data_IF_546382544190
#
_entry.id   IF_546382544190
#
_cell.length_a   1.000
_cell.length_b   1.000
_cell.length_c   1.000
_cell.angle_alpha   90.00
_cell.angle_beta   90.00
_cell.angle_gamma   90.00
#
_symmetry.space_group_name_H-M   'P 1'
#
loop_
_entity.id
_entity.type
_entity.pdbx_description
1 polymer ?
#
# COMPACT_ATOMS: atom_id res chain seq x y z
N UNK A 1 7.35 3.54 -20.11
CA UNK A 1 7.31 2.37 -20.79
C UNK A 1 6.23 2.04 -22.06
N UNK A 2 6.78 1.97 -23.49
CA UNK A 2 5.82 1.76 -24.41
C UNK A 2 4.84 0.23 -23.95
N UNK A 3 3.88 -0.05 -25.05
CA UNK A 3 3.57 -1.26 -24.42
C UNK A 3 4.18 -3.07 -25.09
N UNK A 4 5.40 -2.45 -25.43
CA UNK A 4 6.43 -3.62 -25.86
C UNK A 4 7.59 -4.07 -25.11
N UNK A 5 7.43 -2.84 -23.95
CA UNK A 5 8.53 -3.06 -22.53
C UNK A 5 9.41 -2.37 -23.21
N UNK A 6 9.67 -1.47 -23.98
CA UNK A 6 10.77 -0.63 -24.31
C UNK A 6 11.01 1.03 -23.61
N UNK A 7 11.55 1.36 -23.54
CA UNK A 7 12.18 2.36 -22.33
C UNK A 7 11.63 3.85 -23.65
N UNK A 8 10.23 4.65 -22.98
CA UNK A 8 10.47 5.77 -23.83
C UNK A 8 11.50 6.90 -23.20
N UNK A 9 10.92 6.84 -21.72
CA UNK A 9 12.26 7.93 -21.06
C UNK A 9 12.06 7.15 -19.69
N UNK A 10 13.48 7.86 -19.06
CA UNK A 10 14.10 7.60 -17.70
C UNK A 10 14.39 8.66 -16.97
N UNK A 11 14.11 8.91 -15.80
CA UNK A 11 14.22 10.56 -14.79
C UNK A 11 14.29 10.06 -13.42
N UNK A 12 15.49 10.61 -12.93
CA UNK A 12 15.62 10.40 -11.49
C UNK A 12 15.20 11.81 -10.75
N UNK A 13 14.42 11.37 -9.80
CA UNK A 13 13.42 12.65 -8.82
C UNK A 13 14.42 12.39 -7.26
N UNK A 14 15.21 13.92 -7.25
CA UNK A 14 15.69 13.44 -5.73
C UNK A 14 15.05 14.01 -4.54
N UNK A 15 14.68 13.27 -3.86
CA UNK A 15 13.83 13.25 -2.78
C UNK A 15 14.52 13.57 -1.62
N UNK A 16 16.17 13.67 -1.59
CA UNK A 16 16.91 13.94 -0.65
C UNK A 16 17.69 12.49 -0.90
N UNK A 17 19.08 12.67 -0.01
CA UNK A 17 19.77 10.91 0.72
C UNK A 17 18.56 10.38 1.24
N UNK A 18 18.42 9.24 1.15
CA UNK A 18 17.31 8.03 1.41
C UNK A 18 16.17 8.16 0.89
N UNK A 19 15.96 9.24 0.07
CA UNK A 19 14.43 9.15 -0.42
C UNK A 19 13.84 8.21 -1.47
N UNK A 20 13.57 6.84 -0.64
CA UNK A 20 13.46 5.28 -1.36
C UNK A 20 11.73 5.33 -1.60
N UNK A 21 11.55 5.50 -3.14
CA UNK A 21 9.53 5.34 -3.90
C UNK A 21 9.35 4.51 -2.55
N UNK A 22 7.84 4.45 -3.30
CA UNK A 22 7.01 3.59 -2.29
C UNK A 22 5.53 3.73 -3.42
N UNK A 23 4.70 4.58 -4.01
CA UNK A 23 4.06 4.73 -4.64
C UNK A 23 3.93 5.51 -5.71
N UNK A 24 3.50 4.97 -7.28
CA UNK A 24 3.68 5.99 -8.41
C UNK A 24 2.62 5.59 -8.98
N UNK A 25 1.01 6.88 -9.50
CA UNK A 25 0.15 6.49 -10.29
C UNK A 25 0.30 7.50 -11.54
N UNK A 26 0.06 7.13 -12.70
CA UNK A 26 -0.45 8.05 -14.20
C UNK A 26 -1.24 9.18 -13.32
N UNK A 27 -0.93 10.36 -13.69
CA UNK A 27 -2.38 11.42 -13.58
C UNK A 27 -3.44 11.38 -14.63
N UNK A 28 -4.55 12.31 -14.14
CA UNK A 28 -5.30 12.29 -15.11
C UNK A 28 -4.90 13.38 -16.65
N UNK A 29 -3.82 14.11 -16.45
CA UNK A 29 -2.97 14.39 -17.51
C UNK A 29 -2.45 14.19 -17.87
N UNK A 30 -2.17 12.73 -17.88
CA UNK A 30 -1.13 11.69 -18.25
C UNK A 30 0.03 12.18 -17.69
N UNK A 31 0.83 12.73 -17.14
CA UNK A 31 1.69 12.86 -16.45
C UNK A 31 1.97 11.12 -14.90
N UNK A 32 2.99 11.89 -14.21
CA UNK A 32 3.43 10.74 -13.07
C UNK A 32 3.31 11.48 -11.73
N UNK A 33 2.27 11.08 -10.41
CA UNK A 33 2.43 10.95 -9.31
C UNK A 33 3.24 10.26 -8.52
N UNK A 34 4.68 10.72 -8.39
CA UNK A 34 5.36 9.49 -7.31
C UNK A 34 5.77 10.10 -6.10
N UNK A 35 5.50 9.19 -4.51
CA UNK A 35 5.61 9.57 -3.37
C UNK A 35 6.69 8.31 -2.58
N UNK A 36 6.77 9.07 -1.88
CA UNK A 36 7.77 7.93 -0.96
C UNK A 36 8.59 8.63 0.74
N UNK A 37 9.44 8.05 1.19
CA UNK A 37 10.31 9.20 2.44
C UNK A 37 10.42 10.64 1.47
N UNK A 38 10.17 11.12 2.45
CA UNK A 38 10.61 12.79 2.09
C UNK A 38 9.76 13.55 1.30
N UNK A 39 9.02 13.05 0.71
CA UNK A 39 8.39 14.14 -0.07
C UNK A 39 7.19 13.45 -1.14
N UNK A 40 7.18 14.12 -2.04
CA UNK A 40 6.33 14.11 -3.01
C UNK A 40 6.80 14.35 -4.35
N UNK A 41 6.40 14.24 -5.96
CA UNK A 41 6.78 14.44 -7.22
C UNK A 41 5.78 14.58 -7.97
N UNK A 42 5.63 15.50 -8.87
CA UNK A 42 4.77 15.62 -10.18
C UNK A 42 5.68 15.84 -11.06
N UNK A 43 5.51 14.66 -12.33
CA UNK A 43 6.22 14.86 -13.30
C UNK A 43 5.06 15.02 -14.75
N UNK A 44 4.91 15.41 -15.56
CA UNK A 44 4.46 15.52 -16.95
C UNK A 44 4.54 14.32 -17.45
N UNK A 45 3.97 13.87 -18.55
CA UNK A 45 3.80 13.07 -19.69
C UNK A 45 5.76 12.26 -20.04
N UNK A 46 6.23 13.26 -20.33
CA UNK A 46 7.62 13.17 -21.03
C UNK A 46 8.49 12.86 -19.45
N UNK A 47 8.16 12.52 -18.06
CA UNK A 47 9.16 12.36 -16.91
C UNK A 47 9.92 13.60 -16.23
N UNK A 48 9.40 14.86 -17.05
CA UNK A 48 10.12 16.11 -16.43
C UNK A 48 8.94 16.66 -15.20
N UNK A 49 10.01 16.89 -14.25
CA UNK A 49 9.35 17.25 -12.90
C UNK A 49 8.86 18.62 -13.29
N UNK A 50 7.22 18.60 -12.73
CA UNK A 50 6.75 19.81 -12.54
C UNK A 50 6.51 20.44 -11.57
N UNK A 51 6.86 20.05 -10.86
CA UNK A 51 6.74 20.45 -8.93
C UNK A 51 7.02 18.64 -8.09
N UNK A 52 7.88 19.31 -6.71
CA UNK A 52 7.91 19.00 -5.48
C UNK A 52 7.72 18.76 -4.16
N UNK A 53 7.18 18.56 -3.22
CA UNK A 53 7.27 18.83 -1.84
C UNK A 53 7.46 17.79 -1.10
N UNK A 54 8.31 19.01 -0.82
CA UNK A 54 9.71 17.61 0.54
C UNK A 54 9.64 18.73 1.63
N UNK A 55 8.21 19.38 2.12
CA UNK A 55 8.14 19.93 3.64
C UNK A 55 8.09 19.52 4.47
N UNK A 56 9.05 19.84 5.53
CA UNK A 56 9.25 19.05 7.09
C UNK A 56 8.20 19.83 7.75
N UNK A 57 7.53 18.71 8.33
CA UNK A 57 6.74 19.02 9.42
C UNK A 57 7.48 18.60 11.18
N UNK A 58 7.09 19.72 12.07
CA UNK A 58 8.24 19.79 12.96
C UNK A 58 9.41 19.20 13.15
N UNK A 59 10.01 19.63 12.11
CA UNK A 59 11.62 18.85 11.90
C UNK A 59 12.01 17.67 11.24
N UNK A 60 10.65 16.91 11.58
CA UNK A 60 10.43 15.34 10.46
C UNK A 60 10.37 15.84 8.78
N UNK A 61 10.88 14.73 8.31
CA UNK A 61 10.63 14.88 6.77
C UNK A 61 9.23 13.49 7.09
N UNK A 62 8.30 13.88 5.92
CA UNK A 62 6.66 12.98 5.51
C UNK A 62 7.66 12.11 4.92
N UNK A 63 6.70 10.73 5.32
CA UNK A 63 6.90 9.45 5.10
C UNK A 63 5.51 9.12 4.41
N UNK A 64 5.50 8.95 3.14
CA UNK A 64 4.76 8.48 2.25
C UNK A 64 4.57 7.09 2.00
N UNK A 65 3.42 6.28 2.42
CA UNK A 65 3.10 4.69 1.86
C UNK A 65 3.11 4.24 -0.01
N UNK A 66 1.53 5.49 0.27
CA UNK A 66 0.57 5.43 -0.82
C UNK A 66 0.19 7.08 -1.26
N UNK A 67 0.10 6.96 -2.70
CA UNK A 67 -0.46 8.15 -3.19
C UNK A 67 -1.94 7.95 -4.38
N UNK A 68 -2.95 8.92 -4.33
CA UNK A 68 -3.65 9.16 -5.05
C UNK A 68 -4.27 10.47 -5.70
N UNK A 69 -4.78 10.20 -7.15
CA UNK A 69 -5.47 11.30 -7.43
C UNK A 69 -7.01 10.94 -7.55
N UNK A 70 -7.57 11.80 -6.73
CA UNK A 70 -8.97 11.83 -6.92
C UNK A 70 -9.82 12.42 -7.80
N UNK A 71 -11.25 12.09 -8.74
CA UNK A 71 -12.03 12.70 -9.31
C UNK A 71 -11.92 13.69 -9.37
N UNK A 72 -12.10 14.62 -7.96
CA UNK A 72 -12.06 15.94 -7.79
C UNK A 72 -10.66 16.54 -8.13
N UNK A 73 -9.52 16.00 -8.69
CA UNK A 73 -8.49 16.75 -9.54
C UNK A 73 -7.20 17.17 -8.32
N UNK A 74 -7.69 16.69 -7.04
CA UNK A 74 -6.69 16.99 -5.85
C UNK A 74 -5.94 15.48 -5.39
N UNK A 75 -4.73 15.62 -5.25
CA UNK A 75 -4.11 14.37 -4.94
C UNK A 75 -3.91 14.74 -3.55
N UNK A 76 -3.94 13.27 -2.87
CA UNK A 76 -3.50 12.44 -1.54
C UNK A 76 -3.19 11.67 -1.43
N UNK A 77 -2.07 11.34 -0.14
CA UNK A 77 -0.72 10.63 0.45
C UNK A 77 -1.10 10.53 1.42
N UNK A 78 -0.65 8.86 1.99
CA UNK A 78 -1.00 8.39 3.10
C UNK A 78 0.32 7.72 3.61
N UNK A 79 0.67 7.95 4.49
CA UNK A 79 1.46 7.02 5.62
C UNK A 79 1.56 7.27 7.10
N UNK A 80 2.84 7.28 7.71
CA UNK A 80 3.25 7.95 8.94
C UNK A 80 4.67 8.35 8.95
N UNK A 81 5.09 9.25 10.43
CA UNK A 81 6.28 9.56 10.15
C UNK A 81 7.25 8.80 11.32
N UNK A 82 6.91 6.91 10.98
CA UNK A 82 7.72 5.96 11.42
C UNK A 82 8.20 5.96 12.59
N UNK A 83 7.49 7.06 13.82
CA UNK A 83 7.02 6.49 15.36
C UNK A 83 5.84 7.61 15.77
N UNK A 84 4.45 7.28 15.82
CA UNK A 84 4.07 8.31 16.05
C UNK A 84 2.49 7.76 15.03
N UNK A 85 1.65 8.98 14.95
CA UNK A 85 0.29 8.60 14.74
C UNK A 85 0.28 8.02 12.84
N UNK A 86 -0.69 7.61 12.65
CA UNK A 86 -0.85 7.92 10.55
C UNK A 86 -1.22 9.28 10.29
N UNK A 87 -0.99 9.81 9.29
CA UNK A 87 -1.30 10.63 8.33
C UNK A 87 -1.94 10.51 6.67
N UNK A 88 -2.67 11.50 6.34
CA UNK A 88 -3.68 11.92 5.26
C UNK A 88 -3.24 13.23 4.96
N UNK A 89 -3.11 13.43 4.13
CA UNK A 89 -2.46 14.68 3.36
C UNK A 89 -3.21 14.97 1.95
N UNK A 90 -3.60 16.11 2.05
CA UNK A 90 -4.65 16.38 0.59
C UNK A 90 -3.33 17.60 0.20
N UNK A 91 -3.45 17.43 -1.21
CA UNK A 91 -2.68 18.63 -1.92
C UNK A 91 -3.28 19.22 -3.39
N UNK A 92 -2.98 20.90 -3.60
CA UNK A 92 -3.52 21.02 -4.99
C UNK A 92 -2.58 20.48 -5.70
N UNK A 93 -3.15 20.86 -7.12
CA UNK A 93 -2.33 20.60 -8.52
C UNK A 93 -1.07 20.88 -8.74
N UNK A 94 -0.82 22.08 -7.90
CA UNK A 94 0.69 22.65 -7.42
C UNK A 94 1.51 22.08 -6.69
N UNK A 95 0.87 21.05 -6.15
CA UNK A 95 1.69 20.54 -4.86
C UNK A 95 1.72 21.56 -3.73
N UNK A 96 0.76 22.26 -3.59
CA UNK A 96 0.87 22.82 -2.11
C UNK A 96 0.20 22.09 -1.46
N UNK A 97 -0.01 21.55 0.21
CA UNK A 97 -0.60 21.57 1.17
C UNK A 97 -2.00 22.23 1.38
N UNK A 98 -2.87 21.52 1.31
CA UNK A 98 -4.24 21.98 1.90
C UNK A 98 -4.54 21.49 2.74
N UNK A 99 -4.75 20.58 3.06
CA UNK A 99 -5.14 19.61 4.81
C UNK A 99 -3.83 18.46 4.73
N UNK A 100 -3.92 18.34 6.22
CA UNK A 100 -3.28 17.50 6.95
C UNK A 100 -3.87 17.17 8.28
N UNK A 101 -3.70 15.52 7.81
CA UNK A 101 -4.93 15.03 9.45
C UNK A 101 -3.78 13.48 9.98
N UNK A 102 -3.85 13.91 11.39
CA UNK A 102 -3.40 12.82 12.09
C UNK A 102 -4.61 11.84 12.38
N UNK A 103 -4.13 10.36 12.70
CA UNK A 103 -5.04 9.64 13.00
C UNK A 103 -4.50 8.38 14.18
N UNK A 104 -5.18 7.91 15.15
CA UNK A 104 -4.82 7.12 15.77
C UNK A 104 -4.14 7.93 17.12
N UNK A 105 -3.30 7.23 17.87
CA UNK A 105 -2.88 7.30 19.27
C UNK A 105 -1.80 8.41 19.44
N UNK A 106 -1.20 9.26 20.01
CA UNK A 106 0.43 9.79 20.15
C UNK A 106 0.81 8.78 21.30
N UNK A 107 2.17 8.41 20.13
CA UNK A 107 3.05 7.49 20.59
C UNK A 107 2.50 6.21 20.49
N UNK A 108 1.81 5.78 19.57
CA UNK A 108 1.30 4.48 19.04
C UNK A 108 2.02 4.92 17.55
N UNK A 109 2.82 3.33 17.04
CA UNK A 109 3.20 3.06 15.71
C UNK A 109 2.05 3.05 14.53
N UNK A 110 1.37 4.20 14.95
CA UNK A 110 0.03 4.03 13.85
C UNK A 110 0.49 4.30 12.45
N UNK A 111 -0.05 3.44 11.19
CA UNK A 111 0.45 4.04 9.86
C UNK A 111 -0.64 3.76 8.88
N UNK A 112 -1.41 4.42 7.98
CA UNK A 112 -1.52 3.62 6.65
C UNK A 112 -0.65 3.28 5.61
N UNK A 113 -1.53 2.47 4.54
CA UNK A 113 -0.82 1.89 4.09
C UNK A 113 -0.33 2.11 2.17
N UNK A 114 -2.39 2.13 2.38
CA UNK A 114 -2.53 2.21 1.02
C UNK A 114 -4.17 3.34 0.90
N UNK A 115 -4.20 3.93 0.08
CA UNK A 115 -5.53 4.78 -0.23
C UNK A 115 -5.99 4.61 -1.58
N UNK A 116 -7.30 4.48 -1.50
CA UNK A 116 -8.33 4.37 -2.84
C UNK A 116 -9.86 4.96 -2.70
N UNK A 117 -10.34 5.50 -3.81
CA UNK A 117 -11.05 6.44 -3.52
C UNK A 117 -12.56 5.10 -4.03
N UNK A 118 -13.64 5.42 -2.90
CA UNK A 118 -14.82 5.01 -3.06
C UNK A 118 -15.75 5.21 -4.23
N UNK A 119 -16.60 4.74 -4.74
CA UNK A 119 -17.98 5.05 -5.49
C UNK A 119 -18.51 5.86 -5.25
N UNK A 120 -18.43 6.35 -4.06
CA UNK A 120 -19.32 7.33 -3.23
C UNK A 120 -18.17 8.72 -2.87
N UNK A 121 -17.36 8.78 -3.79
CA UNK A 121 -16.14 9.90 -4.00
C UNK A 121 -15.46 10.50 -2.43
N UNK A 122 -15.46 9.16 -1.80
CA UNK A 122 -14.63 8.85 -0.50
C UNK A 122 -13.50 8.81 -0.61
N UNK A 123 -12.39 8.61 0.42
CA UNK A 123 -11.61 8.16 0.53
C UNK A 123 -11.64 6.84 1.23
N UNK A 124 -10.97 5.90 1.10
CA UNK A 124 -11.02 4.37 1.93
C UNK A 124 -9.53 4.25 2.02
N UNK A 125 -9.06 4.11 2.96
CA UNK A 125 -7.68 4.29 3.43
C UNK A 125 -7.14 2.95 4.47
N UNK A 126 -6.18 2.09 4.67
CA UNK A 126 -5.93 0.68 5.11
C UNK A 126 -4.33 0.85 5.79
N UNK A 127 -3.93 -0.15 6.91
CA UNK A 127 -3.07 -0.17 7.32
C UNK A 127 -3.06 -0.74 8.24
N UNK A 128 -2.26 -0.06 9.39
CA UNK A 128 -2.14 -0.70 10.82
C UNK A 128 -2.37 0.13 11.81
N UNK A 129 -2.82 -0.16 13.55
CA UNK A 129 -3.16 0.55 14.07
C UNK A 129 -2.83 -0.64 15.11
N UNK A 130 -2.27 0.05 16.38
CA UNK A 130 -1.09 -0.10 17.53
C UNK A 130 -2.43 -0.54 18.71
N UNK A 131 -2.69 -1.21 19.19
CA UNK A 131 -3.10 -0.95 20.60
C UNK A 131 -2.37 -2.64 21.65
N UNK A 132 -2.21 -2.01 22.78
CA UNK A 132 -1.53 -2.35 23.48
C UNK A 132 -1.81 -1.30 25.08
N UNK A 133 -1.23 -2.18 26.41
CA UNK A 133 -1.49 -1.47 27.53
C UNK A 133 -0.96 -0.47 27.77
N UNK A 134 -1.72 1.19 27.18
CA UNK A 134 -1.01 2.42 27.46
C UNK A 134 -0.55 3.21 28.89
N UNK A 135 0.39 2.16 29.25
CA UNK A 135 0.80 2.60 30.46
C UNK A 135 2.49 3.07 30.15
N UNK A 136 3.20 4.58 29.86
CA UNK A 136 4.26 5.44 30.08
C UNK A 136 4.74 5.33 29.15
N UNK A 137 4.59 6.84 28.45
CA UNK A 137 5.46 7.75 28.51
C UNK A 137 6.33 6.78 26.60
N UNK A 138 6.12 7.77 25.57
CA UNK A 138 6.74 7.36 24.26
C UNK A 138 8.09 6.53 24.22
N UNK A 139 8.45 6.17 25.66
CA UNK A 139 9.99 5.52 25.83
C UNK A 139 9.62 4.06 25.56
N UNK A 140 9.91 3.07 24.57
CA UNK A 140 10.28 2.04 24.76
C UNK A 140 9.42 0.96 25.16
N UNK A 141 8.61 0.33 24.76
CA UNK A 141 6.97 -0.99 25.34
C UNK A 141 7.53 -1.37 23.58
N UNK A 142 8.01 -2.28 23.89
CA UNK A 142 8.37 -3.32 22.62
C UNK A 142 7.39 -4.36 22.35
N UNK A 143 6.47 -4.63 23.21
CA UNK A 143 5.16 -5.03 22.72
C UNK A 143 4.13 -4.34 21.90
N UNK A 144 4.29 -4.24 20.54
CA UNK A 144 3.12 -3.96 20.28
C UNK A 144 2.03 -4.74 19.25
N UNK A 145 1.27 -4.62 19.18
CA UNK A 145 0.21 -5.80 18.78
C UNK A 145 -0.77 -4.42 17.89
N UNK A 146 -0.75 -5.17 16.38
CA UNK A 146 -0.97 -4.91 15.45
C UNK A 146 -2.43 -5.25 14.78
N UNK A 147 -3.29 -4.17 14.20
CA UNK A 147 -4.62 -5.09 14.07
C UNK A 147 -4.50 -3.75 12.77
N UNK A 148 -5.16 -4.98 11.98
CA UNK A 148 -5.49 -4.15 10.11
C UNK A 148 -6.69 -3.20 11.01
N UNK A 149 -6.25 -1.77 10.21
CA UNK A 149 -7.08 -0.84 10.20
C UNK A 149 -7.21 -0.09 9.00
N UNK A 150 -9.04 -0.04 8.98
CA UNK A 150 -9.88 0.47 8.14
C UNK A 150 -10.23 1.99 8.52
N UNK A 151 -10.24 2.73 7.33
CA UNK A 151 -11.08 4.10 7.85
C UNK A 151 -11.42 5.11 6.88
N UNK A 152 -12.53 4.96 6.55
CA UNK A 152 -13.60 5.70 5.13
C UNK A 152 -13.18 6.90 5.82
N UNK A 153 -13.15 8.24 5.54
CA UNK A 153 -12.99 9.40 4.91
C UNK A 153 -13.83 10.47 4.29
N UNK A 154 -14.04 11.67 4.38
CA UNK A 154 -14.32 12.13 3.61
C UNK A 154 -13.27 13.25 2.99
N UNK A 155 -13.16 13.72 1.55
CA UNK A 155 -12.12 14.54 1.25
C UNK A 155 -11.67 15.40 1.73
N UNK A 156 -11.73 15.87 3.02
CA UNK A 156 -11.14 17.03 3.87
C UNK A 156 -10.69 16.08 5.31
N UNK A 157 -10.73 14.33 5.21
CA UNK A 157 -10.22 13.81 6.16
C UNK A 157 -11.03 13.48 7.57
N UNK A 158 -12.66 13.96 7.65
CA UNK A 158 -13.12 13.27 8.69
C UNK A 158 -13.81 12.04 8.23
N UNK A 159 -13.53 11.49 9.53
CA UNK A 159 -13.60 10.20 9.43
C UNK A 159 -15.53 9.87 9.60
N UNK A 160 -15.87 8.98 8.60
CA UNK A 160 -17.44 9.06 8.49
C UNK A 160 -17.11 7.59 9.23
N UNK A 161 -16.71 6.37 8.89
CA UNK A 161 -16.35 5.56 9.91
C UNK A 161 -15.04 4.97 9.94
N UNK A 162 -13.83 3.82 11.19
CA UNK A 162 -13.11 3.27 10.82
C UNK A 162 -13.64 1.84 11.87
N UNK A 163 -12.35 0.94 11.24
CA UNK A 163 -12.37 -0.29 11.89
C UNK A 163 -11.25 -0.80 11.93
N UNK A 164 -11.30 -1.84 12.76
CA UNK A 164 -10.54 -2.77 13.12
C UNK A 164 -10.51 -3.99 13.13
N UNK A 165 -9.95 -4.75 12.76
CA UNK A 165 -9.65 -6.06 12.28
C UNK A 165 -8.48 -7.05 13.16
N UNK A 166 -8.42 -7.98 13.87
CA UNK A 166 -7.60 -8.01 14.28
C UNK A 166 -7.67 -9.54 15.32
N UNK A 167 -6.80 -10.08 16.00
CA UNK A 167 -6.86 -10.95 16.93
C UNK A 167 -5.62 -11.03 18.07
N UNK A 168 -5.41 -12.18 18.89
CA UNK A 168 -4.20 -11.99 19.97
C UNK A 168 -2.65 -11.66 19.71
N UNK A 169 -2.78 -11.26 18.33
CA UNK A 169 -1.08 -11.00 18.01
C UNK A 169 -1.14 -10.23 16.68
N UNK A 170 0.07 -10.14 15.45
CA UNK A 170 0.00 -8.85 14.63
C UNK A 170 -0.89 -9.25 13.32
N UNK A 171 -1.77 -8.49 13.11
CA UNK A 171 -2.82 -8.05 11.31
C UNK A 171 -2.10 -7.15 10.76
N UNK A 172 -2.00 -7.15 10.03
CA UNK A 172 -1.65 -5.43 8.95
C UNK A 172 -1.76 -5.99 7.67
N UNK A 173 -2.35 -4.78 7.15
CA UNK A 173 -2.78 -3.89 5.47
C UNK A 173 -2.02 -4.02 5.43
N UNK A 174 -1.82 -3.94 4.00
CA UNK A 174 -0.69 -3.73 3.11
C UNK A 174 -1.19 -2.75 1.98
N UNK A 175 -2.38 -3.42 1.53
CA UNK A 175 -3.02 -2.66 -0.08
C UNK A 175 -4.27 -3.01 -0.07
N UNK A 176 -4.75 -2.32 -0.61
CA UNK A 176 -6.77 -2.97 -0.97
C UNK A 176 -6.98 -2.11 -2.50
N UNK A 177 -8.05 -3.45 -3.14
CA UNK A 177 -8.43 -3.16 -4.43
C UNK A 177 -10.14 -3.04 -4.36
N UNK A 178 -10.70 -2.20 -5.13
CA UNK A 178 -12.28 -2.28 -5.07
C UNK A 178 -12.35 -3.45 -5.60
N UNK A 179 -13.84 -4.26 -5.35
CA UNK A 179 -14.41 -5.36 -6.10
C UNK A 179 -15.52 -5.04 -7.18
N UNK A 180 -15.30 -5.21 -8.18
CA UNK A 180 -16.21 -5.00 -9.58
C UNK A 180 -17.80 -5.17 -8.69
N UNK A 181 -18.13 -6.42 -8.06
CA UNK A 181 -19.74 -6.53 -7.89
C UNK A 181 -19.85 -6.01 -6.37
N UNK A 182 -18.87 -4.99 -5.84
CA UNK A 182 -19.17 -4.34 -4.95
C UNK A 182 -18.23 -4.83 -3.38
N UNK A 183 -17.86 -3.93 -2.50
CA UNK A 183 -16.78 -4.09 -1.57
C UNK A 183 -15.54 -4.11 -1.95
N UNK A 184 -14.68 -4.47 -1.13
CA UNK A 184 -12.93 -4.55 -1.04
C UNK A 184 -12.58 -5.82 -1.29
N UNK A 185 -11.50 -5.83 -1.56
CA UNK A 185 -10.59 -7.32 -1.03
C UNK A 185 -9.21 -6.06 -0.94
N UNK A 186 -8.74 -6.87 0.46
CA UNK A 186 -7.12 -6.32 1.19
C UNK A 186 -6.05 -7.55 1.58
N UNK A 187 -5.02 -6.95 0.82
CA UNK A 187 -3.87 -7.82 1.59
C UNK A 187 -3.19 -7.59 2.52
N UNK A 188 -2.16 -8.61 3.16
CA UNK A 188 -1.49 -8.04 4.25
C UNK A 188 -1.05 -9.50 4.96
N UNK A 189 -0.41 -9.02 5.86
CA UNK A 189 0.12 -10.00 7.05
C UNK A 189 -0.67 -10.84 8.12
N UNK A 190 -0.82 -11.99 8.38
CA UNK A 190 -0.95 -12.30 9.96
C UNK A 190 -0.05 -13.30 10.49
N UNK A 191 0.44 -12.77 11.76
CA UNK A 191 1.12 -13.36 12.45
C UNK A 191 1.08 -14.54 13.41
N UNK A 192 1.04 -15.52 13.90
CA UNK A 192 0.36 -16.77 14.76
C UNK A 192 1.28 -16.55 15.95
N UNK A 193 2.37 -16.25 16.36
CA UNK A 193 3.52 -16.19 17.59
C UNK A 193 4.48 -14.57 17.05
N UNK A 194 3.86 -13.83 18.50
CA UNK A 194 5.27 -12.90 18.98
C UNK A 194 5.91 -13.50 19.67
N UNK A 195 7.16 -12.76 18.78
CA UNK A 195 8.59 -13.53 19.56
C UNK A 195 9.46 -12.28 20.19
N UNK A 196 10.14 -12.23 21.08
CA UNK A 196 10.64 -11.36 21.58
C UNK A 196 10.88 -9.56 20.74
N UNK A 197 10.13 -8.95 20.92
CA UNK A 197 9.87 -7.41 20.50
C UNK A 197 8.44 -7.17 19.58
N UNK A 198 7.79 -7.93 19.48
CA UNK A 198 6.89 -7.53 18.36
C UNK A 198 7.43 -7.53 17.11
N UNK A 199 8.27 -8.58 16.74
CA UNK A 199 8.42 -8.60 15.80
C UNK A 199 7.86 -10.08 15.08
N UNK A 200 6.95 -10.17 13.92
CA UNK A 200 6.57 -11.29 12.83
C UNK A 200 7.78 -11.74 12.20
N UNK A 201 9.18 -12.01 12.94
CA UNK A 201 10.01 -11.97 11.56
C UNK A 201 9.86 -13.30 10.92
N UNK A 202 9.33 -14.57 11.37
CA UNK A 202 9.88 -15.56 11.01
C UNK A 202 8.74 -16.08 10.55
N UNK A 203 7.50 -16.06 10.34
CA UNK A 203 6.19 -16.75 10.01
C UNK A 203 4.57 -16.27 10.12
N UNK A 204 5.62 -14.98 9.32
CA UNK A 204 4.18 -13.95 8.94
C UNK A 204 3.34 -14.81 7.39
N UNK A 205 1.82 -14.85 7.28
CA UNK A 205 1.51 -15.65 6.59
C UNK A 205 0.62 -14.45 5.98
N UNK A 206 0.27 -14.85 4.27
CA UNK A 206 -0.25 -13.85 4.06
C UNK A 206 -1.89 -13.68 4.21
N UNK A 207 -2.28 -12.49 4.32
CA UNK A 207 -4.03 -12.41 4.86
C UNK A 207 -4.61 -11.91 3.54
N UNK A 208 -5.71 -12.48 3.17
CA UNK A 208 -6.48 -11.65 2.01
C UNK A 208 -7.53 -11.42 2.98
N UNK A 209 -8.66 -10.50 2.86
CA UNK A 209 -9.80 -10.31 3.51
C UNK A 209 -10.48 -9.67 2.32
N UNK A 210 -11.76 -9.98 2.51
CA UNK A 210 -12.74 -9.12 1.63
C UNK A 210 -13.66 -8.36 3.09
N UNK A 211 -14.04 -7.28 2.27
CA UNK A 211 -14.76 -6.54 3.40
C UNK A 211 -15.96 -5.86 2.41
N UNK A 212 -17.38 -5.53 3.03
CA UNK A 212 -17.98 -4.98 2.40
C UNK A 212 -18.32 -3.25 2.24
N UNK A 213 -18.72 -2.67 1.57
CA UNK A 213 -18.67 -1.01 1.52
C UNK A 213 -18.89 -0.67 3.29
N UNK A 214 -19.34 -1.06 3.96
CA UNK A 214 -19.35 -0.78 5.10
C UNK A 214 -18.37 -1.44 6.61
N UNK A 215 -17.34 -1.77 5.78
CA UNK A 215 -15.80 -2.42 6.42
C UNK A 215 -16.10 -3.44 7.06
N UNK A 216 -17.07 -4.25 6.74
CA UNK A 216 -17.68 -5.74 7.81
C UNK A 216 -16.76 -6.64 6.91
N UNK A 217 -15.78 -7.18 7.46
CA UNK A 217 -15.39 -8.66 6.93
C UNK A 217 -16.28 -9.78 6.75
N UNK A 218 -16.42 -10.35 5.03
CA UNK A 218 -17.00 -10.96 5.12
C UNK A 218 -16.66 -12.11 4.76
N UNK A 219 -15.46 -12.23 4.51
CA UNK A 219 -14.34 -13.45 4.25
C UNK A 219 -13.09 -12.73 4.68
N UNK A 220 -12.06 -14.25 4.87
CA UNK A 220 -10.81 -13.99 4.70
C UNK A 220 -10.13 -15.26 4.57
N UNK A 221 -9.02 -15.31 3.90
CA UNK A 221 -8.43 -16.30 3.78
C UNK A 221 -6.52 -16.44 4.24
N UNK A 222 -6.16 -17.44 4.41
CA UNK A 222 -4.93 -17.00 5.60
C UNK A 222 -4.13 -18.28 4.57
N UNK A 223 -3.09 -17.29 3.98
CA UNK A 223 -2.43 -18.60 3.06
C UNK A 223 -1.28 -19.47 3.76
N UNK A 224 -1.50 -20.76 3.97
CA UNK A 224 -0.02 -21.17 5.06
C UNK A 224 1.22 -20.93 4.17
N UNK A 225 1.95 -19.75 4.87
CA UNK A 225 3.36 -20.21 4.45
C UNK A 225 4.16 -20.33 3.76
N UNK A 226 4.46 -19.26 3.00
CA UNK A 226 5.92 -18.76 2.46
C UNK A 226 6.98 -19.24 3.16
N UNK A 227 7.22 -20.43 3.82
CA UNK A 227 7.89 -20.88 4.58
C UNK A 227 9.67 -19.98 5.10
N UNK A 228 9.33 -18.56 4.28
CA UNK A 228 11.09 -18.36 4.06
C UNK A 228 11.11 -16.81 4.47
N UNK A 229 9.78 -16.18 4.82
CA UNK A 229 9.98 -14.80 4.90
C UNK A 229 10.65 -14.49 6.48
N UNK A 230 11.90 -13.96 6.19
CA UNK A 230 12.71 -13.83 7.52
C UNK A 230 12.47 -12.12 7.78
N UNK A 231 11.30 -10.99 6.44
CA UNK A 231 10.84 -9.92 6.99
C UNK A 231 9.95 -9.96 6.69
N UNK A 232 8.94 -8.66 7.36
CA UNK A 232 7.41 -8.47 6.91
C UNK A 232 7.21 -8.33 5.36
N UNK A 233 7.05 -8.79 4.71
CA UNK A 233 6.96 -8.74 3.15
C UNK A 233 6.14 -7.37 2.70
N UNK A 234 6.33 -7.01 1.70
CA UNK A 234 5.40 -6.05 1.14
C UNK A 234 4.41 -6.70 -0.33
N UNK A 235 2.95 -6.79 -0.38
CA UNK A 235 2.39 -7.18 -0.84
C UNK A 235 1.47 -6.09 -1.45
N UNK A 236 1.21 -6.24 -2.60
CA UNK A 236 -0.08 -5.79 -3.69
C UNK A 236 -0.86 -6.29 -4.11
N UNK A 237 -1.97 -5.91 -4.20
CA UNK A 237 -3.25 -6.41 -4.78
C UNK A 237 -3.98 -5.39 -5.88
N UNK A 238 -4.64 -6.65 -6.59
CA UNK A 238 -5.44 -5.82 -7.78
C UNK A 238 -6.59 -6.69 -7.87
N UNK A 239 -7.96 -6.08 -8.22
CA UNK A 239 -9.02 -6.97 -8.72
C UNK A 239 -9.15 -7.10 -10.24
N UNK A 240 -9.58 -8.31 -10.65
CA UNK A 240 -9.55 -8.82 -12.31
C UNK A 240 -11.38 -8.58 -12.35
N UNK A 241 -11.58 -9.69 -13.73
CA UNK A 241 -12.94 -9.07 -13.91
C UNK A 241 -13.40 -10.29 -13.37
N UNK A 242 -12.85 -11.35 -13.27
CA UNK A 242 -12.96 -12.91 -12.70
C UNK A 242 -12.69 -12.92 -11.34
N UNK A 243 -11.60 -12.37 -10.91
CA UNK A 243 -11.11 -12.05 -9.45
C UNK A 243 -9.91 -11.17 -8.80
N UNK A 244 -8.91 -11.63 -8.45
CA UNK A 244 -7.73 -11.02 -8.02
C UNK A 244 -6.66 -11.67 -8.25
N UNK A 245 -5.31 -10.49 -8.07
CA UNK A 245 -4.29 -11.27 -8.46
C UNK A 245 -3.37 -10.20 -7.12
N UNK A 246 -2.53 -10.80 -7.05
CA UNK A 246 -1.51 -10.26 -6.18
C UNK A 246 0.10 -10.74 -6.24
N UNK A 247 1.18 -9.33 -5.90
CA UNK A 247 2.48 -10.18 -5.54
C UNK A 247 2.73 -10.37 -4.50
N UNK A 248 4.09 -11.03 -4.09
CA UNK A 248 4.41 -11.19 -2.95
C UNK A 248 6.39 -11.18 -2.77
N UNK A 249 6.76 -10.15 -2.38
CA UNK A 249 8.41 -10.44 -2.07
C UNK A 249 8.84 -11.81 -1.49
N UNK A 250 9.93 -12.75 -2.36
CA UNK A 250 10.35 -13.92 -1.84
C UNK A 250 11.34 -13.67 -1.23
N UNK A 251 12.45 -14.97 -0.31
CA UNK A 251 13.68 -14.63 0.19
C UNK A 251 14.69 -14.69 -0.61
N UNK A 252 14.90 -14.82 -1.94
CA UNK A 252 15.69 -15.24 -2.57
C UNK A 252 15.66 -13.85 -3.59
N UNK A 253 15.21 -13.03 -3.13
CA UNK A 253 14.66 -11.73 -4.67
C UNK A 253 13.81 -12.23 -5.30
N UNK A 254 13.15 -13.15 -5.22
CA UNK A 254 12.35 -13.15 -6.41
C UNK A 254 10.61 -12.41 -6.44
N UNK A 255 9.92 -12.78 -7.26
CA UNK A 255 8.30 -12.25 -6.67
C UNK A 255 7.69 -13.43 -7.01
N UNK A 256 6.39 -13.45 -6.45
CA UNK A 256 5.95 -14.69 -6.54
C UNK A 256 4.29 -13.81 -6.91
N UNK A 257 3.67 -13.83 -8.11
CA UNK A 257 2.80 -13.74 -8.67
C UNK A 257 1.33 -14.64 -8.33
N UNK A 258 0.26 -14.31 -8.11
CA UNK A 258 -0.85 -15.44 -7.48
C UNK A 258 -1.98 -14.53 -8.67
N UNK A 259 -2.74 -15.69 -9.56
CA UNK A 259 -4.13 -15.10 -9.85
C UNK A 259 -5.04 -16.01 -9.25
N UNK A 260 -6.15 -15.24 -8.46
CA UNK A 260 -6.75 -16.44 -8.26
C UNK A 260 -8.43 -15.93 -9.04
N UNK A 261 -8.95 -16.97 -9.41
CA UNK A 261 -10.42 -17.25 -10.03
C UNK A 261 -11.14 -17.66 -8.90
N UNK A 262 -12.04 -17.18 -8.70
CA UNK A 262 -13.09 -18.21 -7.64
C UNK A 262 -13.76 -19.34 -8.53
N UNK A 263 -13.36 -20.43 -7.64
CA UNK A 263 -13.86 -21.97 -8.28
C UNK A 263 -12.97 -22.19 -8.83
N UNK A 264 -11.89 -21.88 -9.22
CA UNK A 264 -10.46 -22.50 -9.77
C UNK A 264 -9.29 -23.05 -9.17
N UNK A 265 -8.12 -23.55 -9.81
CA UNK A 265 -7.09 -23.78 -8.94
C UNK A 265 -6.06 -22.35 -8.78
N UNK A 266 -5.84 -22.01 -8.44
CA UNK A 266 -4.82 -20.17 -8.12
C UNK A 266 -3.58 -20.68 -9.12
N UNK A 267 -3.65 -20.14 -10.19
CA UNK A 267 -2.44 -19.60 -11.03
C UNK A 267 -1.19 -18.76 -10.39
N UNK A 268 -0.34 -19.01 -10.29
CA UNK A 268 1.16 -18.68 -9.86
C UNK A 268 2.23 -18.74 -10.28
N UNK A 269 2.81 -17.67 -11.04
CA UNK A 269 4.65 -17.39 -11.40
C UNK A 269 5.59 -17.08 -10.36
N UNK A 270 6.44 -17.75 -10.70
CA UNK A 270 7.63 -17.03 -10.09
C UNK A 270 8.50 -16.09 -11.21
N UNK A 271 9.07 -15.37 -10.53
CA UNK A 271 9.83 -14.49 -11.65
C UNK A 271 11.12 -14.49 -10.32
N UNK A 272 12.79 -14.67 -11.33
CA UNK A 272 14.05 -14.21 -10.43
C UNK A 272 14.09 -12.41 -10.76
N UNK A 273 14.42 -12.00 -9.21
CA UNK A 273 14.35 -11.00 -9.37
C UNK A 273 14.17 -9.82 -7.55
N UNK A 274 14.27 -9.19 -7.40
CA UNK A 274 13.94 -8.50 -6.12
C UNK A 274 12.55 -8.10 -5.66
N UNK A 275 12.24 -8.49 -4.74
CA UNK A 275 10.58 -8.26 -4.50
C UNK A 275 9.42 -7.64 -4.88
N UNK A 276 8.39 -7.73 -5.70
CA UNK A 276 7.11 -7.16 -6.54
C UNK A 276 6.74 -6.07 -4.71
N UNK A 277 6.69 -4.80 -5.67
CA UNK A 277 6.30 -3.90 -4.63
C UNK A 277 4.44 -3.51 -4.81
N UNK A 278 3.99 -3.46 -5.86
CA UNK A 278 3.15 -3.30 -6.66
C UNK A 278 2.87 -3.96 -7.82
N UNK A 279 1.60 -4.59 -8.02
CA UNK A 279 0.92 -4.99 -8.94
C UNK A 279 -0.51 -4.68 -9.51
N UNK A 280 -0.60 -4.16 -10.79
CA UNK A 280 -1.56 -3.66 -11.38
C UNK A 280 -2.33 -4.17 -12.58
N UNK A 281 -3.77 -4.26 -12.56
CA UNK A 281 -4.14 -5.08 -13.80
C UNK A 281 -4.38 -4.58 -15.03
N UNK A 282 -3.70 -4.54 -16.68
CA UNK A 282 -3.84 -3.66 -17.36
C UNK A 282 -4.73 -4.24 -18.52
N UNK A 283 -5.35 -3.23 -19.63
CA UNK A 283 -6.37 -3.13 -20.38
C UNK A 283 -6.44 -4.02 -21.20
N UNK A 284 -4.91 -4.77 -21.40
CA UNK A 284 -4.95 -6.06 -22.26
C UNK A 284 -5.24 -7.35 -21.37
N UNK A 285 -5.58 -7.24 -20.26
CA UNK A 285 -5.98 -8.38 -19.43
C UNK A 285 -4.92 -8.98 -18.68
N UNK A 286 -3.67 -8.59 -18.85
CA UNK A 286 -2.31 -9.31 -18.30
C UNK A 286 -2.25 -8.08 -16.47
N UNK A 287 -1.09 -8.38 -16.59
CA UNK A 287 -0.51 -7.67 -15.03
C UNK A 287 0.82 -6.97 -15.99
N UNK A 288 0.80 -5.61 -14.99
CA UNK A 288 2.10 -5.34 -14.74
C UNK A 288 2.48 -5.18 -12.95
N UNK A 289 3.71 -5.32 -12.58
CA UNK A 289 4.74 -5.82 -11.64
C UNK A 289 5.50 -4.19 -11.66
N UNK A 290 6.04 -4.00 -10.63
CA UNK A 290 7.30 -2.92 -10.29
C UNK A 290 7.93 -3.84 -9.17
N UNK A 291 9.06 -3.92 -9.20
CA UNK A 291 10.19 -4.72 -8.14
C UNK A 291 10.87 -3.64 -7.44
N UNK A 292 11.57 -4.05 -6.33
CA UNK A 292 12.40 -3.72 -5.72
C UNK A 292 13.82 -2.76 -6.31
N UNK A 293 14.04 -3.56 -7.06
CA UNK A 293 15.40 -3.61 -7.63
C UNK A 293 14.78 -2.52 -9.30
N UNK A 294 13.78 -1.95 -9.44
CA UNK A 294 13.45 -1.37 -10.73
C UNK A 294 13.43 -1.81 -11.70
N UNK A 295 12.83 -3.26 -11.91
CA UNK A 295 12.37 -4.05 -12.88
C UNK A 295 10.78 -3.93 -13.11
N UNK A 296 10.67 -3.74 -13.96
CA UNK A 296 8.95 -3.79 -14.47
C UNK A 296 8.61 -5.11 -14.99
N UNK A 297 7.64 -5.64 -14.75
CA UNK A 297 7.67 -7.00 -15.71
C UNK A 297 6.37 -7.09 -16.35
N UNK A 298 5.92 -7.54 -17.55
CA UNK A 298 5.17 -7.30 -17.81
C UNK A 298 4.30 -8.63 -18.40
N UNK A 299 3.08 -9.36 -18.00
CA UNK A 299 2.54 -10.78 -18.31
C UNK A 299 1.27 -10.65 -18.94
N UNK A 300 0.83 -11.60 -19.69
CA UNK A 300 -0.09 -11.24 -20.36
C UNK A 300 -1.29 -11.87 -19.23
N UNK A 301 -2.50 -12.13 -19.82
CA UNK A 301 -3.83 -13.06 -18.98
C UNK A 301 -3.63 -14.10 -18.16
N UNK A 302 -3.03 -14.73 -18.58
CA UNK A 302 -2.49 -16.39 -18.24
C UNK A 302 -1.53 -16.30 -17.53
N UNK A 303 -0.45 -15.03 -17.09
CA UNK A 303 0.62 -15.01 -16.25
C UNK A 303 2.10 -15.01 -16.86
N UNK A 304 1.75 -15.29 -18.52
CA UNK A 304 3.57 -15.72 -19.42
C UNK A 304 3.81 -14.20 -19.55
N UNK A 305 5.02 -14.17 -19.62
CA UNK A 305 6.22 -13.32 -19.72
C UNK A 305 7.38 -13.40 -20.63
#
# INVERSE_FOLDING_TARGET
MDKYGNTEWENSYSLGAFGNGRSVIQTQDGGYLYAGWKGIVKADANGIEEWKNTSRQNGAYPYYEDVMQHSNGFYYAVGGPGAGQAQLVKFNETGNVLTRKWYGGQCEDDIFRSIIETPDEMLLIVGEKTHGNQSYSCAFNFMYYKDIWIVKTRTNGGVEWEKTHGGPYMEMANDIAPIRSGGYMLIGNKCDHLYDIGSCSQKAKVLIMQIDEEGNNLNQEVIPGLKWMERIPYYSITTTNDGYAWAAEHKNNGTWIYQVIPNTDPSYIYTDGFGGFEINHTTDGGFIIGTMDGLIIKTDSELLY
#
